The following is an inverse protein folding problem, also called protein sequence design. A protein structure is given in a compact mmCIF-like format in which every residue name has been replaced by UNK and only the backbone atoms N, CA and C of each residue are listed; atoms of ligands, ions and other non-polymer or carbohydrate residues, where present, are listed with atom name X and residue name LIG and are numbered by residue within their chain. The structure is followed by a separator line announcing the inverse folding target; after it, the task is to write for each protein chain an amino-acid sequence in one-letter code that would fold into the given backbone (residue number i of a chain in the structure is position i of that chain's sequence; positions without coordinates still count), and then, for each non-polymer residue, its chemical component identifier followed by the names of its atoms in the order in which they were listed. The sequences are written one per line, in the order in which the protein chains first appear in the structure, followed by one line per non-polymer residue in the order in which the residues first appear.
data_IF_709719854303
#
_entry.id   IF_709719854303
#
_cell.length_a   1.000
_cell.length_b   1.000
_cell.length_c   1.000
_cell.angle_alpha   90.00
_cell.angle_beta   90.00
_cell.angle_gamma   90.00
#
_symmetry.space_group_name_H-M   'P 1'
#
loop_
_entity.id
_entity.type
_entity.pdbx_description
1 polymer ?
#
# COMPACT_ATOMS: atom_id res chain seq x y z
N UNK A 1 27.04 -15.43 12.35
CA UNK A 1 26.25 -15.02 12.04
C UNK A 1 26.10 -14.35 11.66
N UNK A 2 25.68 -13.91 11.64
CA UNK A 2 25.45 -12.88 11.44
C UNK A 2 24.84 -12.68 11.03
N UNK A 3 23.97 -13.09 11.12
CA UNK A 3 22.56 -13.06 11.07
C UNK A 3 22.21 -12.09 11.17
N UNK A 4 22.10 -11.78 12.40
CA UNK A 4 20.98 -10.74 12.68
C UNK A 4 21.46 -9.37 11.72
N UNK A 5 22.70 -9.30 11.84
CA UNK A 5 23.05 -7.89 11.21
C UNK A 5 22.65 -8.08 9.98
N UNK A 6 22.80 -9.17 9.28
CA UNK A 6 22.15 -8.88 7.73
C UNK A 6 20.70 -8.57 7.85
N UNK A 7 19.54 -9.47 8.88
CA UNK A 7 18.48 -8.67 8.81
C UNK A 7 18.19 -7.62 8.57
N UNK A 8 19.19 -6.89 9.32
CA UNK A 8 19.17 -5.23 9.84
C UNK A 8 19.64 -4.55 9.18
N UNK A 9 20.06 -4.50 8.23
CA UNK A 9 20.82 -3.57 6.83
C UNK A 9 19.83 -3.41 5.97
N UNK A 10 18.35 -3.69 6.35
CA UNK A 10 17.37 -2.84 5.55
C UNK A 10 17.29 -2.62 3.97
N UNK A 11 17.08 -2.04 3.44
CA UNK A 11 16.74 -1.55 2.01
C UNK A 11 18.36 -2.08 1.06
N UNK A 12 19.46 -1.59 1.58
CA UNK A 12 20.64 -2.36 1.28
C UNK A 12 20.82 -3.65 0.69
N UNK A 13 20.35 -4.18 1.73
CA UNK A 13 20.38 -5.78 1.58
C UNK A 13 19.23 -6.43 0.48
N UNK A 14 18.63 -5.78 0.24
CA UNK A 14 17.40 -6.37 -0.20
C UNK A 14 17.91 -6.47 -2.21
N UNK A 15 17.81 -7.37 -2.96
CA UNK A 15 17.64 -7.53 -4.40
C UNK A 15 17.48 -6.42 -5.49
N UNK A 16 17.64 -6.19 -6.04
CA UNK A 16 17.55 -4.93 -7.42
C UNK A 16 16.23 -5.78 -7.28
N UNK A 17 15.32 -6.88 -8.00
CA UNK A 17 14.30 -6.93 -8.33
C UNK A 17 13.05 -6.96 -6.84
N UNK A 18 13.62 -7.16 -5.77
CA UNK A 18 12.93 -6.78 -4.72
C UNK A 18 12.72 -5.01 -4.51
N UNK A 19 13.66 -4.47 -4.63
CA UNK A 19 13.66 -3.19 -4.76
C UNK A 19 12.63 -2.44 -5.89
N UNK A 20 12.75 -3.00 -6.60
CA UNK A 20 11.43 -2.56 -8.08
C UNK A 20 10.35 -2.76 -7.25
N UNK A 21 9.98 -4.29 -6.94
CA UNK A 21 8.86 -4.32 -6.15
C UNK A 21 8.50 -3.91 -4.73
N UNK A 22 9.16 -3.39 -4.33
CA UNK A 22 8.70 -2.75 -3.45
C UNK A 22 8.63 -0.99 -3.68
N UNK A 23 9.04 -0.53 -4.82
CA UNK A 23 8.77 0.61 -5.20
C UNK A 23 7.80 1.05 -6.30
N UNK A 24 7.56 -0.60 -7.04
CA UNK A 24 5.82 -0.66 -7.41
C UNK A 24 4.96 -0.67 -6.60
N UNK A 25 5.11 -1.69 -5.60
CA UNK A 25 4.24 -1.53 -4.45
C UNK A 25 3.71 -0.53 -3.91
N UNK A 26 4.59 0.79 -3.35
CA UNK A 26 4.37 1.79 -2.80
C UNK A 26 3.76 2.87 -3.83
N UNK A 27 4.18 2.83 -5.43
CA UNK A 27 3.24 3.31 -5.99
C UNK A 27 2.00 3.07 -5.96
N UNK A 28 1.39 1.94 -6.17
CA UNK A 28 0.07 1.34 -6.08
C UNK A 28 -0.84 1.64 -4.66
N UNK A 29 0.26 1.55 -3.37
CA UNK A 29 -0.44 2.16 -2.04
C UNK A 29 -0.66 3.83 -1.97
N UNK A 30 -0.07 4.35 -3.28
CA UNK A 30 0.26 5.94 -2.75
C UNK A 30 -1.07 6.23 -3.90
N UNK A 31 -1.43 5.05 -5.03
CA UNK A 31 -2.34 5.53 -6.06
C UNK A 31 -3.52 5.07 -5.39
N UNK A 32 -3.78 3.73 -4.51
CA UNK A 32 -5.04 3.57 -3.67
C UNK A 32 -5.43 4.79 -2.88
N UNK A 33 -4.67 5.23 -1.98
CA UNK A 33 -4.85 6.30 -1.32
C UNK A 33 -4.97 7.55 -2.14
N UNK A 34 -4.33 7.85 -2.90
CA UNK A 34 -4.89 9.42 -4.03
C UNK A 34 -6.66 9.22 -4.35
N UNK A 35 -6.61 7.86 -5.01
CA UNK A 35 -8.24 7.75 -5.27
C UNK A 35 -9.07 7.65 -4.45
N UNK A 36 -8.57 6.87 -2.82
CA UNK A 36 -9.23 6.53 -1.84
C UNK A 36 -9.92 8.43 -1.55
N UNK A 37 -8.94 9.05 -1.20
CA UNK A 37 -9.14 10.57 -1.00
C UNK A 37 -10.04 11.11 -1.63
N UNK A 38 -10.29 11.41 -3.30
CA UNK A 38 -10.63 11.40 -4.07
C UNK A 38 -12.34 11.22 -3.61
N UNK A 39 -12.76 9.67 -2.95
CA UNK A 39 -13.79 9.28 -2.47
C UNK A 39 -14.38 10.15 -1.40
N UNK A 40 -13.19 10.82 -0.38
CA UNK A 40 -14.13 11.13 0.58
C UNK A 40 -14.47 12.75 0.02
N UNK A 41 -14.25 13.24 -0.77
CA UNK A 41 -15.12 14.62 -1.56
C UNK A 41 -15.83 14.21 -1.89
N UNK A 42 -16.88 12.77 -2.46
CA UNK A 42 -17.97 12.73 -3.53
C UNK A 42 -18.60 11.24 -2.56
N UNK A 43 -18.85 11.95 -1.48
CA UNK A 43 -19.69 10.71 -0.54
C UNK A 43 -21.45 10.98 -0.62
N UNK A 44 -21.55 12.17 -1.57
CA UNK A 44 -22.84 12.59 -2.00
C UNK A 44 -23.21 12.09 -2.90
N UNK A 45 -22.17 11.38 -4.05
CA UNK A 45 -22.01 11.03 -5.18
C UNK A 45 -22.26 9.47 -4.95
N UNK A 46 -22.26 9.01 -3.73
CA UNK A 46 -22.55 7.55 -3.23
C UNK A 46 -21.65 6.15 -3.13
N UNK A 47 -20.62 7.30 -3.21
CA UNK A 47 -19.39 6.23 -2.70
C UNK A 47 -19.00 6.07 -2.16
N UNK A 48 -18.82 4.64 -1.26
CA UNK A 48 -18.32 3.92 0.25
C UNK A 48 -17.34 3.39 -0.35
N UNK A 49 -16.08 3.36 1.15
CA UNK A 49 -15.50 2.57 1.42
C UNK A 49 -15.98 1.18 2.18
N UNK A 50 -15.08 0.03 1.16
CA UNK A 50 -15.10 -1.21 1.13
C UNK A 50 -14.82 -1.64 2.15
N UNK A 51 -13.29 -0.91 2.99
CA UNK A 51 -12.53 -2.00 3.80
C UNK A 51 -13.13 -2.01 5.13
N UNK A 52 -13.57 -3.25 5.67
CA UNK A 52 -13.81 -3.02 7.11
C UNK A 52 -13.05 -2.15 8.33
N UNK A 53 -11.57 -2.27 8.56
CA UNK A 53 -10.72 -1.61 8.89
C UNK A 53 -11.55 0.16 8.97
N UNK A 54 -11.29 0.84 7.89
CA UNK A 54 -11.60 2.26 7.59
C UNK A 54 -13.50 2.47 7.58
N UNK A 55 -14.50 0.92 7.45
CA UNK A 55 -15.64 2.13 7.72
C UNK A 55 -16.24 1.86 6.19
N UNK A 56 -17.69 2.72 6.03
CA UNK A 56 -17.92 3.12 4.77
C UNK A 56 -17.53 4.23 4.47
N UNK A 57 -17.64 5.21 5.73
CA UNK A 57 -17.19 6.41 5.30
C UNK A 57 -16.41 7.21 5.94
N UNK A 58 -15.23 6.64 5.74
CA UNK A 58 -14.02 7.35 6.87
C UNK A 58 -13.43 9.09 6.66
N UNK A 59 -13.36 9.14 7.73
CA UNK A 59 -12.82 10.80 7.78
C UNK A 59 -11.35 10.61 6.88
N UNK A 60 -11.00 11.87 6.50
CA UNK A 60 -10.14 11.96 5.60
C UNK A 60 -8.45 12.51 6.34
N UNK A 61 -8.61 12.56 7.48
CA UNK A 61 -7.76 11.97 9.05
C UNK A 61 -7.29 10.47 8.86
N UNK A 62 -8.31 9.98 9.20
CA UNK A 62 -8.98 8.21 9.37
C UNK A 62 -8.01 7.78 8.54
N UNK A 63 -8.30 7.99 7.21
CA UNK A 63 -7.93 7.43 5.66
C UNK A 63 -6.06 7.83 5.88
N UNK A 64 -6.06 9.23 6.12
CA UNK A 64 -4.71 9.59 5.77
C UNK A 64 -3.73 8.71 6.80
N UNK A 65 -4.12 8.82 8.42
CA UNK A 65 -3.87 7.88 9.03
C UNK A 65 -3.43 5.88 9.00
N UNK A 66 -4.62 5.41 8.65
CA UNK A 66 -4.27 4.27 7.78
C UNK A 66 -3.54 4.41 6.50
N UNK A 67 -3.20 4.98 5.67
CA UNK A 67 -2.42 4.99 4.31
C UNK A 67 -0.54 5.01 5.02
N UNK A 68 -1.03 6.13 6.05
CA UNK A 68 0.51 6.74 6.13
C UNK A 68 0.80 5.27 7.44
N UNK A 69 0.28 4.81 8.26
CA UNK A 69 0.46 3.60 8.71
C UNK A 69 0.61 2.59 8.05
N UNK A 70 0.11 2.23 7.29
CA UNK A 70 0.14 0.91 6.08
C UNK A 70 1.89 1.00 5.19
N UNK A 71 2.13 2.53 4.83
CA UNK A 71 2.81 2.18 4.62
C UNK A 71 4.31 2.11 5.32
N UNK A 72 4.03 2.44 6.71
CA UNK A 72 5.81 2.37 7.50
C UNK A 72 5.29 0.79 7.53
N UNK A 73 4.40 0.25 8.30
CA UNK A 73 4.16 -0.82 8.39
C UNK A 73 4.70 -1.97 6.99
N UNK A 74 4.42 -1.65 6.22
CA UNK A 74 4.66 -2.17 4.75
C UNK A 74 6.04 -2.43 4.65
N UNK A 75 7.27 -1.15 4.93
CA UNK A 75 8.36 -1.45 5.12
C UNK A 75 9.19 -1.95 5.70
N UNK A 76 8.58 -2.18 6.90
CA UNK A 76 9.41 -2.98 8.25
C UNK A 76 9.00 -4.75 7.92
N UNK A 77 7.86 -4.86 7.58
CA UNK A 77 7.30 -6.22 6.83
C UNK A 77 7.77 -6.56 6.16
N UNK A 78 8.61 -5.44 5.00
CA UNK A 78 9.32 -5.99 4.15
C UNK A 78 10.60 -6.50 4.48
N UNK A 79 11.39 -5.63 5.19
CA UNK A 79 12.76 -5.88 5.73
C UNK A 79 12.67 -7.15 6.53
N UNK A 80 11.68 -7.37 7.25
CA UNK A 80 11.42 -8.70 8.27
C UNK A 80 11.99 -10.04 7.46
N UNK A 81 10.94 -9.52 6.77
CA UNK A 81 10.84 -11.07 5.53
C UNK A 81 12.11 -11.18 4.71
N UNK A 82 12.11 -12.20 4.47
CA UNK A 82 13.38 -12.55 3.61
C UNK A 82 13.78 -13.13 2.15
N UNK A 83 14.43 -13.20 1.52
CA UNK A 83 14.45 -14.36 0.07
C UNK A 83 13.13 -14.22 -0.18
N UNK A 84 12.55 -15.71 -0.45
CA UNK A 84 11.54 -16.09 -1.40
C UNK A 84 10.50 -15.17 -0.83
N UNK A 85 10.29 -15.00 0.56
CA UNK A 85 9.25 -14.57 1.23
C UNK A 85 8.93 -13.26 0.98
N UNK A 86 9.87 -12.39 0.94
CA UNK A 86 9.99 -11.53 0.75
C UNK A 86 9.36 -10.72 -0.38
N UNK A 87 9.72 -11.54 -1.81
CA UNK A 87 9.47 -11.86 -3.35
C UNK A 87 7.86 -11.55 -3.01
N UNK A 88 7.33 -13.02 -2.38
CA UNK A 88 6.00 -14.02 -2.65
C UNK A 88 5.01 -12.44 -1.82
N UNK A 89 5.75 -11.48 -0.88
CA UNK A 89 5.02 -10.89 -0.33
C UNK A 89 4.75 -9.43 -1.18
N UNK A 90 5.81 -8.75 -1.96
CA UNK A 90 5.97 -7.71 -2.91
C UNK A 90 4.80 -7.88 -3.84
N UNK A 91 4.94 -9.00 -4.41
CA UNK A 91 4.25 -9.50 -5.76
C UNK A 91 2.64 -9.36 -5.12
N UNK A 92 2.57 -9.45 -3.61
CA UNK A 92 0.87 -10.05 -3.32
C UNK A 92 0.72 -8.70 -3.28
N UNK A 93 1.03 -7.89 -2.60
CA UNK A 93 0.76 -6.54 -2.11
C UNK A 93 0.77 -5.69 -3.25
N UNK A 94 1.85 -5.70 -4.45
CA UNK A 94 1.42 -5.16 -5.80
C UNK A 94 0.19 -5.39 -6.28
N UNK A 95 0.02 -6.69 -6.89
CA UNK A 95 -1.40 -7.42 -7.31
C UNK A 95 -2.68 -6.91 -6.82
N UNK A 96 -2.37 -7.06 -5.28
CA UNK A 96 -3.92 -6.43 -4.72
C UNK A 96 -4.00 -5.01 -4.39
N UNK A 97 -3.04 -4.30 -4.45
CA UNK A 97 -3.16 -2.79 -4.54
C UNK A 97 -3.70 -2.43 -5.75
N UNK A 98 -3.10 -2.71 -6.77
CA UNK A 98 -3.09 -2.98 -8.15
C UNK A 98 -4.07 -2.89 -8.43
N UNK A 99 -5.08 -3.79 -8.38
CA UNK A 99 -6.39 -4.10 -8.37
C UNK A 99 -7.46 -2.74 -7.88
N UNK A 100 -7.10 -2.92 -6.57
CA UNK A 100 -7.55 -1.81 -5.68
C UNK A 100 -7.55 -0.44 -6.42
N UNK A 101 -7.06 -0.13 -7.17
CA UNK A 101 -6.70 0.96 -8.11
C UNK A 101 -7.15 1.32 -9.14
N UNK A 102 -7.17 -0.02 -9.94
CA UNK A 102 -7.83 -0.59 -11.43
C UNK A 102 -9.63 -0.25 -10.86
N UNK A 103 -9.73 -1.01 -9.37
CA UNK A 103 -11.18 -0.85 -9.44
C UNK A 103 -11.95 0.64 -8.74
N UNK A 104 -10.68 1.37 -8.22
CA UNK A 104 -11.34 2.74 -7.62
C UNK A 104 -11.44 3.77 -9.12
N UNK A 105 -10.43 3.14 -9.96
CA UNK A 105 -10.52 4.28 -11.13
C UNK A 105 -11.86 3.98 -12.12
N UNK A 106 -11.99 2.65 -11.81
CA UNK A 106 -12.94 1.83 -12.95
C UNK A 106 -14.57 3.02 -12.52
N UNK A 107 -14.54 2.85 -11.48
CA UNK A 107 -16.14 3.22 -10.94
C UNK A 107 -16.21 5.08 -10.74
N UNK A 108 -14.56 5.53 -11.22
CA UNK A 108 -14.98 6.70 -11.40
C UNK A 108 -13.85 7.78 -10.53
N UNK A 109 -13.61 7.06 -9.54
CA UNK A 109 -12.66 7.94 -8.56
C UNK A 109 -11.24 8.21 -9.19
N UNK A 110 -10.83 9.07 -8.98
CA UNK A 110 -9.63 10.13 -9.65
C UNK A 110 -8.34 9.82 -8.52
N UNK A 111 -7.37 10.00 -9.66
CA UNK A 111 -5.82 10.11 -9.03
C UNK A 111 -5.55 11.69 -7.95
N UNK A 112 -6.41 11.93 -6.95
CA UNK A 112 -6.26 13.36 -6.83
C UNK A 112 -5.55 13.75 -5.19
N UNK A 113 -4.99 14.28 -4.61
CA UNK A 113 -4.78 14.45 -3.23
C UNK A 113 -5.05 15.88 -3.11
#
# INVERSE_FOLDING_TARGET
MFISTAVNAGWQDWTHEQKRWYVASNVMLVADWSTTRDMTRRYDEGYREINPILGSRPSTDKLDLYFVTYLIGHYFLTDYLQGRNREIYLYTITAVEGAAVANNLNIGLRLRF
#
